data_IF_484071830617
#
_entry.id   IF_484071830617
#
_cell.length_a   1.000
_cell.length_b   1.000
_cell.length_c   1.000
_cell.angle_alpha   90.00
_cell.angle_beta   90.00
_cell.angle_gamma   90.00
#
_symmetry.space_group_name_H-M   'P 1'
#
loop_
_entity.id
_entity.type
_entity.pdbx_description
1 polymer ?
#
# COMPACT_ATOMS: atom_id res chain seq x y z
N UNK A 1 -22.73 -44.03 13.31
CA UNK A 1 -22.57 -42.16 13.61
C UNK A 1 -21.71 -41.54 13.79
N UNK A 2 -21.75 -41.26 13.01
CA UNK A 2 -20.75 -39.46 13.31
C UNK A 2 -19.57 -39.26 13.91
N UNK A 3 -18.82 -39.39 13.76
CA UNK A 3 -17.17 -38.76 14.54
C UNK A 3 -16.51 -38.57 13.15
N UNK A 4 -16.31 -37.86 12.28
CA UNK A 4 -15.67 -37.54 11.82
C UNK A 4 -15.40 -36.43 12.07
N UNK A 5 -14.21 -36.51 12.58
CA UNK A 5 -12.93 -35.49 13.37
C UNK A 5 -12.49 -34.70 11.93
N UNK A 6 -13.31 -34.35 11.10
CA UNK A 6 -12.76 -33.97 10.29
C UNK A 6 -11.65 -32.31 10.56
N UNK A 7 -10.39 -32.41 10.84
CA UNK A 7 -10.17 -30.94 9.82
C UNK A 7 -8.60 -31.84 9.50
N UNK A 8 -8.46 -32.16 8.49
CA UNK A 8 -6.93 -31.77 7.50
C UNK A 8 -5.85 -30.82 8.24
N UNK A 9 -4.46 -31.36 8.55
CA UNK A 9 -3.78 -29.96 8.62
C UNK A 9 -3.63 -28.53 7.91
N UNK A 10 -4.17 -28.92 6.55
CA UNK A 10 -4.64 -27.68 5.66
C UNK A 10 -5.40 -26.16 6.26
N UNK A 11 -6.48 -26.43 6.97
CA UNK A 11 -7.31 -25.28 7.66
C UNK A 11 -6.47 -24.77 8.60
N UNK A 12 -5.37 -25.23 9.22
CA UNK A 12 -4.12 -25.01 10.22
C UNK A 12 -3.70 -23.74 10.02
N UNK A 13 -3.06 -23.48 8.66
CA UNK A 13 -2.61 -22.62 7.80
C UNK A 13 -3.60 -21.12 8.01
N UNK A 14 -4.58 -21.40 8.08
CA UNK A 14 -5.73 -19.85 8.85
C UNK A 14 -5.59 -19.14 9.66
N UNK A 15 -4.71 -19.32 10.55
CA UNK A 15 -4.44 -18.55 11.98
C UNK A 15 -3.12 -17.88 12.27
N UNK A 16 -2.31 -17.76 11.19
CA UNK A 16 -1.42 -16.79 11.20
C UNK A 16 -1.80 -15.35 10.53
N UNK A 17 -2.54 -15.01 11.29
CA UNK A 17 -3.57 -13.91 10.73
C UNK A 17 -2.25 -12.88 11.31
N UNK A 18 -1.51 -12.24 10.66
CA UNK A 18 -0.47 -11.61 10.21
C UNK A 18 -1.71 -10.25 10.31
N UNK A 19 -1.53 -9.37 11.23
CA UNK A 19 -2.69 -8.65 11.46
C UNK A 19 -2.31 -7.14 10.58
N UNK A 20 -2.74 -7.85 9.12
CA UNK A 20 -2.52 -6.87 8.00
C UNK A 20 -3.06 -5.02 8.50
N UNK A 21 -1.43 -4.14 8.60
CA UNK A 21 -2.27 -3.11 9.44
C UNK A 21 -2.65 -2.43 8.32
N UNK A 22 -3.79 -2.15 7.51
CA UNK A 22 -4.22 -1.54 6.70
C UNK A 22 -4.51 -0.28 6.64
N UNK A 23 -3.25 0.70 6.11
CA UNK A 23 -3.24 1.76 6.01
C UNK A 23 -4.34 2.74 5.02
N UNK A 24 -4.12 3.95 5.02
CA UNK A 24 -4.91 4.93 4.11
C UNK A 24 -3.79 6.13 3.64
N UNK A 25 -3.51 6.07 2.75
CA UNK A 25 -2.49 7.14 2.71
C UNK A 25 -3.19 8.58 1.47
N UNK A 26 -2.70 9.54 1.54
CA UNK A 26 -3.56 10.93 0.57
C UNK A 26 -1.97 11.49 -0.10
N UNK A 27 -2.61 10.95 -1.61
CA UNK A 27 -1.77 11.27 -1.83
C UNK A 27 -2.04 12.85 -3.03
N UNK A 28 -1.52 13.86 -2.78
CA UNK A 28 -1.82 15.26 -3.23
C UNK A 28 -1.35 15.63 -4.35
N UNK A 29 -2.27 15.87 -5.56
CA UNK A 29 -1.24 16.62 -7.21
C UNK A 29 -1.65 17.41 -6.71
N UNK A 30 -0.53 18.57 -7.85
CA UNK A 30 -0.08 19.77 -8.48
C UNK A 30 -1.09 20.40 -8.68
N UNK A 31 -1.71 19.93 -9.26
CA UNK A 31 -3.13 20.18 -9.77
C UNK A 31 -4.70 19.89 -8.92
N UNK A 32 -4.13 19.92 -7.64
CA UNK A 32 -5.15 19.83 -6.88
C UNK A 32 -6.21 18.58 -6.51
N UNK A 33 -6.10 17.88 -7.25
CA UNK A 33 -6.47 16.51 -6.97
C UNK A 33 -6.14 15.76 -5.81
N UNK A 34 -7.00 15.26 -5.10
CA UNK A 34 -6.65 14.24 -4.29
C UNK A 34 -6.99 12.82 -4.13
N UNK A 35 -6.01 11.62 -4.30
CA UNK A 35 -6.27 10.67 -4.71
C UNK A 35 -6.03 9.24 -2.76
N UNK A 36 -6.89 8.78 -2.50
CA UNK A 36 -6.76 8.24 -1.01
C UNK A 36 -6.62 7.01 -2.13
N UNK A 37 -5.45 6.34 -1.13
CA UNK A 37 -5.74 4.98 -1.53
C UNK A 37 -5.08 4.04 0.15
N UNK A 38 -5.88 2.77 -0.19
CA UNK A 38 -5.85 2.08 1.18
C UNK A 38 -4.50 0.83 0.54
N UNK A 39 -3.73 0.74 1.13
CA UNK A 39 -2.49 -0.31 1.00
C UNK A 39 -2.23 -0.75 2.11
N UNK A 40 -1.03 -1.70 2.51
CA UNK A 40 -0.91 -2.02 3.68
C UNK A 40 1.09 -1.34 3.75
N UNK A 41 1.18 -1.33 5.16
CA UNK A 41 2.81 -0.80 6.23
C UNK A 41 3.67 -1.93 5.36
N UNK A 42 3.48 -2.97 4.65
CA UNK A 42 3.94 -3.53 4.21
C UNK A 42 4.71 -4.04 3.17
N UNK A 43 3.67 -3.01 2.53
CA UNK A 43 4.18 -2.91 0.77
C UNK A 43 5.08 -2.13 0.51
N UNK A 44 5.55 -2.41 -0.71
CA UNK A 44 6.52 -1.14 -1.68
C UNK A 44 6.05 -0.15 -2.08
N UNK A 45 7.10 1.11 -1.88
CA UNK A 45 6.34 2.04 -2.43
C UNK A 45 6.09 2.10 -4.18
N UNK A 46 6.86 1.27 -4.90
CA UNK A 46 6.86 0.61 -6.34
C UNK A 46 5.02 0.16 -6.52
N UNK A 47 4.76 -0.63 -5.26
CA UNK A 47 3.45 -1.52 -5.78
C UNK A 47 2.08 0.08 -5.32
N UNK A 48 2.45 0.94 -4.29
CA UNK A 48 1.63 1.85 -4.32
C UNK A 48 1.85 3.09 -4.91
N UNK A 49 2.50 3.27 -5.56
CA UNK A 49 2.34 3.77 -7.47
C UNK A 49 1.59 3.01 -8.19
N UNK A 50 1.88 2.17 -8.17
CA UNK A 50 0.82 1.32 -9.18
C UNK A 50 -0.43 1.35 -8.96
N UNK A 51 -1.07 1.31 -7.49
CA UNK A 51 -2.21 1.76 -7.26
C UNK A 51 -2.70 3.17 -7.26
N UNK A 52 -1.87 4.16 -7.69
CA UNK A 52 -2.29 5.02 -7.85
C UNK A 52 -2.66 5.40 -9.41
N UNK A 53 -1.77 5.00 -9.99
CA UNK A 53 -1.69 4.32 -11.32
C UNK A 53 -2.95 3.89 -11.97
N UNK A 54 -3.18 2.50 -11.17
CA UNK A 54 -4.59 2.22 -11.70
C UNK A 54 -6.32 2.80 -11.43
N UNK A 55 -5.75 4.45 -10.19
CA UNK A 55 -7.16 5.23 -10.07
C UNK A 55 -6.83 6.30 -10.80
N UNK A 56 -5.43 7.21 -10.97
CA UNK A 56 -5.25 7.96 -11.98
C UNK A 56 -5.29 8.02 -13.20
N UNK A 57 -4.90 6.68 -13.76
CA UNK A 57 -4.57 5.87 -15.12
C UNK A 57 -4.00 6.52 -15.78
N UNK A 58 -2.67 6.48 -15.06
CA UNK A 58 -1.46 7.39 -15.58
C UNK A 58 -0.27 6.11 -15.28
N UNK A 59 0.76 6.49 -16.10
CA UNK A 59 1.73 5.25 -16.11
C UNK A 59 2.61 5.14 -14.33
N UNK A 60 2.72 3.83 -14.30
CA UNK A 60 3.39 4.13 -12.85
C UNK A 60 4.48 4.72 -12.87
N UNK A 61 5.89 4.48 -14.25
CA UNK A 61 6.90 4.97 -13.97
C UNK A 61 6.98 6.28 -13.75
N UNK A 62 6.06 7.09 -14.37
CA UNK A 62 5.63 8.78 -14.43
C UNK A 62 5.66 9.39 -13.20
N UNK A 63 4.91 8.39 -11.81
CA UNK A 63 4.85 8.62 -10.98
C UNK A 63 5.86 9.12 -10.18
N UNK A 64 6.22 10.13 -9.36
CA UNK A 64 7.06 10.21 -8.35
C UNK A 64 6.36 10.73 -6.98
N UNK A 65 6.65 9.99 -5.88
CA UNK A 65 6.15 10.24 -4.46
C UNK A 65 6.81 11.16 -4.27
N UNK A 66 6.82 12.10 -3.77
CA UNK A 66 7.51 13.02 -2.61
C UNK A 66 7.14 13.23 -0.99
N UNK A 67 8.20 13.35 -0.08
CA UNK A 67 7.86 14.52 1.13
C UNK A 67 8.39 15.20 1.52
N UNK A 68 8.42 16.48 1.45
CA UNK A 68 8.94 17.31 1.51
C UNK A 68 10.29 17.03 0.51
N UNK A 69 11.73 16.75 0.87
CA UNK A 69 12.83 17.32 0.27
C UNK A 69 13.15 15.64 -0.14
N UNK A 70 12.36 14.40 -0.14
CA UNK A 70 12.32 13.31 0.29
C UNK A 70 11.57 12.18 -0.96
N UNK A 71 12.82 11.78 -1.63
CA UNK A 71 12.09 11.53 -3.01
C UNK A 71 11.90 9.71 -2.63
N UNK A 72 10.46 9.45 -2.65
CA UNK A 72 10.44 7.35 -2.06
C UNK A 72 11.19 6.44 -3.29
N UNK A 73 11.79 5.77 -2.72
CA UNK A 73 12.60 4.33 -3.69
C UNK A 73 11.63 3.60 -4.18
N UNK A 74 11.14 2.62 -5.30
CA UNK A 74 10.50 1.73 -5.12
C UNK A 74 10.45 0.22 -4.28
N UNK A 75 11.91 -0.16 -3.99
CA UNK A 75 12.18 -1.05 -3.83
C UNK A 75 11.91 -0.95 -1.86
N UNK A 76 12.20 0.37 -1.39
CA UNK A 76 11.68 0.20 0.15
C UNK A 76 10.72 0.48 0.72
N UNK A 77 9.88 -0.31 1.23
CA UNK A 77 8.61 -0.02 2.31
C UNK A 77 8.27 1.34 2.87
N UNK A 78 6.63 0.93 2.78
CA UNK A 78 6.03 2.24 3.27
C UNK A 78 6.61 2.10 5.39
N UNK A 79 6.69 1.06 5.85
CA UNK A 79 6.78 1.14 6.89
C UNK A 79 8.33 1.45 7.25
N UNK A 80 9.36 1.62 6.39
CA UNK A 80 10.61 2.06 6.82
C UNK A 80 10.53 3.09 6.48
N UNK A 81 9.84 3.67 5.52
CA UNK A 81 9.77 5.38 5.49
C UNK A 81 8.93 6.12 6.32
N UNK A 82 8.32 5.10 7.79
CA UNK A 82 7.50 5.39 8.64
C UNK A 82 5.94 6.20 8.17
N UNK A 83 5.86 6.10 7.10
CA UNK A 83 4.19 5.98 6.53
C UNK A 83 2.96 5.34 7.36
N UNK A 84 2.54 6.49 8.16
CA UNK A 84 1.30 6.26 8.76
C UNK A 84 0.03 6.25 7.84
N UNK A 85 -1.37 5.57 8.45
CA UNK A 85 -2.37 6.15 8.31
C UNK A 85 -2.81 7.70 8.57
N UNK A 86 -3.80 8.27 7.76
CA UNK A 86 -3.81 9.12 7.17
C UNK A 86 -2.46 10.15 6.95
N UNK A 87 -1.21 9.76 6.42
CA UNK A 87 -0.47 10.42 6.02
C UNK A 87 -0.78 10.85 4.37
N UNK A 88 0.06 12.33 4.48
CA UNK A 88 -0.18 12.91 3.23
C UNK A 88 0.52 13.00 2.39
N UNK A 89 0.96 12.61 0.76
CA UNK A 89 2.08 12.52 0.21
C UNK A 89 1.67 13.30 -0.78
N UNK A 90 2.99 14.20 -1.38
CA UNK A 90 2.95 14.67 -2.73
C UNK A 90 2.94 14.04 -4.00
N UNK A 91 2.28 14.09 -4.90
CA UNK A 91 1.96 13.49 -6.21
C UNK A 91 3.06 14.18 -7.57
N UNK A 92 3.94 14.32 -8.05
CA UNK A 92 4.86 14.54 -8.89
C UNK A 92 4.59 13.63 -10.30
N UNK A 93 4.37 14.68 -11.56
CA UNK A 93 4.41 13.61 -12.59
C UNK A 93 6.05 13.69 -13.27
N UNK A 94 6.58 12.71 -13.98
CA UNK A 94 8.31 13.00 -14.59
C UNK A 94 7.48 12.77 -15.90
#
# INVERSE_FOLDING_TARGET
MIKYIGLTECEQLATNKNRIRMIEVVCNDRLGKKVRVKCNSEDTIGDLKKLIAAQTGTRWDKIVLKKWYTIFKDHVSLGDYEIHDGQNLELYYQ
#
